data_IF_413655491963
#
_entry.id   IF_413655491963
#
_cell.length_a   1.000
_cell.length_b   1.000
_cell.length_c   1.000
_cell.angle_alpha   90.00
_cell.angle_beta   90.00
_cell.angle_gamma   90.00
#
_symmetry.space_group_name_H-M   'P 1'
#
loop_
_entity.id
_entity.type
_entity.pdbx_description
1 polymer ?
#
# COMPACT_ATOMS: atom_id res chain seq x y z
N UNK A 1 7.89 1.13 -5.52
CA UNK A 1 9.42 1.25 -5.29
C UNK A 1 9.55 3.09 -5.11
N UNK A 2 9.25 3.57 -6.02
CA UNK A 2 8.97 5.12 -6.10
C UNK A 2 9.03 5.65 -4.96
N UNK A 3 8.15 5.64 -3.52
CA UNK A 3 7.90 6.09 -2.21
C UNK A 3 9.25 5.96 -1.50
N UNK A 4 10.25 4.92 -1.37
CA UNK A 4 11.46 5.12 -0.81
C UNK A 4 12.71 6.37 -1.66
N UNK A 5 12.58 5.76 -2.85
CA UNK A 5 13.35 6.87 -3.27
C UNK A 5 12.65 8.12 -3.54
N UNK A 6 11.35 8.54 -3.63
CA UNK A 6 10.70 9.97 -3.21
C UNK A 6 11.39 10.05 -1.04
N UNK A 7 10.93 9.77 -0.95
CA UNK A 7 11.55 10.23 0.46
C UNK A 7 13.15 10.41 0.81
N UNK A 8 14.04 9.58 0.09
CA UNK A 8 15.12 9.73 -0.11
C UNK A 8 15.58 11.19 -0.52
N UNK A 9 15.07 11.19 -2.13
CA UNK A 9 15.53 12.95 -2.12
C UNK A 9 14.65 13.80 -1.70
N UNK A 10 13.65 14.17 -0.84
CA UNK A 10 13.10 15.10 -0.14
C UNK A 10 14.25 15.07 0.90
N UNK A 11 14.56 13.79 1.67
CA UNK A 11 15.18 14.28 2.94
C UNK A 11 17.29 15.16 2.35
N UNK A 12 17.14 14.32 0.91
CA UNK A 12 18.56 14.90 0.50
C UNK A 12 18.43 16.15 0.06
N UNK A 13 17.14 16.76 -0.27
CA UNK A 13 16.94 18.37 -0.53
C UNK A 13 16.83 18.98 0.54
N UNK A 14 16.08 18.57 1.51
CA UNK A 14 16.05 19.28 2.96
C UNK A 14 17.39 19.61 3.59
N UNK A 15 17.87 18.72 3.77
CA UNK A 15 19.42 18.72 4.86
C UNK A 15 20.09 19.15 3.78
N UNK A 16 20.26 18.97 2.30
CA UNK A 16 21.36 19.31 1.64
C UNK A 16 21.40 20.87 1.44
N UNK A 17 19.89 21.55 1.30
CA UNK A 17 20.05 22.88 1.23
C UNK A 17 20.24 23.53 2.64
N UNK A 18 20.05 23.21 3.85
CA UNK A 18 20.49 22.93 4.89
C UNK A 18 21.99 23.25 5.30
N UNK A 19 22.14 22.49 5.00
CA UNK A 19 23.79 22.48 5.13
C UNK A 19 24.43 23.38 4.13
N UNK A 20 24.10 23.60 3.02
CA UNK A 20 24.64 24.86 2.00
C UNK A 20 24.66 26.16 2.24
N UNK A 21 23.48 26.12 3.00
CA UNK A 21 23.64 27.46 4.50
C UNK A 21 24.47 27.94 5.72
N UNK A 22 24.86 26.80 5.46
CA UNK A 22 26.04 26.55 6.61
C UNK A 22 25.72 26.20 8.14
N UNK A 23 24.15 26.02 8.02
CA UNK A 23 23.35 25.36 9.27
C UNK A 23 24.35 24.61 9.92
N UNK A 24 23.80 24.38 10.73
CA UNK A 24 24.61 24.06 12.20
C UNK A 24 23.32 22.62 12.39
N UNK A 25 23.63 21.30 12.36
CA UNK A 25 22.16 20.14 12.40
C UNK A 25 22.05 20.07 13.96
N UNK A 26 22.71 20.73 15.12
CA UNK A 26 22.34 20.74 16.39
C UNK A 26 21.30 21.73 16.36
N UNK A 27 21.30 22.68 15.83
CA UNK A 27 19.56 23.70 15.34
C UNK A 27 18.65 22.88 14.96
N UNK A 28 18.71 22.06 14.21
CA UNK A 28 17.39 21.05 13.91
C UNK A 28 17.20 19.75 14.71
N UNK A 29 18.26 19.28 15.20
CA UNK A 29 17.51 18.48 16.04
C UNK A 29 17.70 18.91 17.23
N UNK A 30 16.60 19.36 17.64
CA UNK A 30 16.50 19.94 18.95
C UNK A 30 15.52 19.06 19.31
N UNK A 31 15.61 18.15 20.85
CA UNK A 31 14.53 17.61 21.88
C UNK A 31 13.27 18.25 21.78
N UNK A 32 13.28 19.40 21.55
CA UNK A 32 12.08 20.49 22.57
C UNK A 32 11.44 20.48 21.45
N UNK A 33 12.07 20.94 20.12
CA UNK A 33 11.00 20.84 18.73
C UNK A 33 10.54 20.03 18.25
N UNK A 34 10.96 18.57 18.43
CA UNK A 34 10.91 17.37 17.87
C UNK A 34 9.17 17.05 19.02
N UNK A 35 9.30 17.32 20.18
CA UNK A 35 8.16 17.26 20.74
C UNK A 35 6.80 18.23 20.67
N UNK A 36 7.71 19.50 20.19
CA UNK A 36 6.32 20.21 20.26
C UNK A 36 5.73 19.68 19.17
N UNK A 37 6.55 19.85 17.24
CA UNK A 37 5.77 19.79 16.00
C UNK A 37 4.75 18.42 16.08
N UNK A 38 5.90 17.09 16.51
CA UNK A 38 5.46 16.17 16.57
C UNK A 38 4.14 16.14 18.01
N UNK A 39 3.73 16.27 18.80
CA UNK A 39 2.69 16.29 19.94
C UNK A 39 1.78 17.18 19.28
N UNK A 40 1.68 18.33 18.93
CA UNK A 40 1.13 19.81 18.20
C UNK A 40 0.35 18.39 16.73
N UNK A 41 1.65 17.62 16.32
CA UNK A 41 0.81 16.63 14.79
C UNK A 41 -0.30 15.68 14.97
N UNK A 42 0.26 14.67 16.01
CA UNK A 42 -0.51 13.88 16.87
C UNK A 42 -1.87 14.30 17.34
N UNK A 43 -1.67 15.41 18.72
CA UNK A 43 -3.02 15.84 18.88
C UNK A 43 -3.92 16.43 17.88
N UNK A 44 -3.41 17.17 17.08
CA UNK A 44 -4.27 17.79 15.61
C UNK A 44 -4.68 16.18 15.03
N UNK A 45 -3.97 15.32 14.62
CA UNK A 45 -4.72 13.99 14.34
C UNK A 45 -5.86 13.05 15.03
N UNK A 46 -5.75 13.32 16.27
CA UNK A 46 -6.85 13.07 17.06
C UNK A 46 -8.09 13.67 17.26
N UNK A 47 -7.58 14.80 17.06
CA UNK A 47 -8.83 15.89 16.83
C UNK A 47 -9.47 15.78 15.54
N UNK A 48 -9.00 15.64 14.46
CA UNK A 48 -9.55 15.50 12.88
C UNK A 48 -10.08 14.33 12.78
N UNK A 49 -9.98 13.37 13.55
CA UNK A 49 -9.93 12.19 13.45
C UNK A 49 -11.12 11.20 14.04
N UNK A 50 -12.05 10.37 13.55
CA UNK A 50 -13.04 9.38 14.64
C UNK A 50 -11.93 8.41 14.86
N UNK A 51 -12.06 7.63 15.92
CA UNK A 51 -11.36 6.64 17.06
C UNK A 51 -11.53 5.36 15.64
N UNK A 52 -12.39 4.74 14.76
CA UNK A 52 -12.39 4.21 13.81
C UNK A 52 -11.46 3.94 12.51
N UNK A 53 -11.09 5.53 12.40
CA UNK A 53 -10.29 5.88 11.35
C UNK A 53 -9.18 5.86 11.90
N UNK A 54 -8.81 6.05 12.82
CA UNK A 54 -7.58 6.09 13.58
C UNK A 54 -6.87 4.65 14.02
N UNK A 55 -7.90 3.48 14.10
CA UNK A 55 -7.43 1.97 14.17
C UNK A 55 -7.03 1.37 12.84
N UNK A 56 -7.90 2.02 11.75
CA UNK A 56 -7.54 1.68 10.40
C UNK A 56 -6.06 2.11 9.70
N UNK A 57 -6.34 3.63 10.08
CA UNK A 57 -4.76 3.44 9.79
C UNK A 57 -3.57 3.81 10.66
N UNK A 58 -3.48 2.94 11.57
CA UNK A 58 -2.52 2.57 12.29
C UNK A 58 -2.16 0.59 11.61
N UNK A 59 -3.57 0.35 11.44
CA UNK A 59 -3.05 -1.29 10.46
C UNK A 59 -2.87 -0.32 9.15
N UNK A 60 -3.26 0.44 7.92
CA UNK A 60 -2.51 0.55 7.23
C UNK A 60 -1.32 1.13 7.12
N UNK A 61 -0.71 1.88 8.30
CA UNK A 61 0.83 2.34 8.51
C UNK A 61 1.28 0.90 8.14
N UNK A 62 1.41 -0.45 9.02
CA UNK A 62 2.28 -1.42 8.48
C UNK A 62 1.83 -1.87 7.38
N UNK A 63 0.94 -1.82 6.35
CA UNK A 63 0.57 -2.06 5.00
C UNK A 63 1.96 -1.35 3.68
N UNK A 64 1.61 -0.11 4.31
CA UNK A 64 2.09 1.21 3.09
C UNK A 64 3.78 1.15 3.52
N UNK A 65 4.58 0.39 4.20
CA UNK A 65 5.44 -0.14 4.20
C UNK A 65 6.00 -0.91 3.64
N UNK A 66 4.70 -2.34 3.26
CA UNK A 66 5.48 -3.81 2.93
C UNK A 66 5.33 -3.35 1.39
N UNK A 67 6.00 -4.53 1.12
CA UNK A 67 6.06 -4.97 -0.83
C UNK A 67 4.57 -5.11 -1.14
N UNK A 68 4.14 -4.75 -1.87
CA UNK A 68 3.05 -5.14 -2.89
C UNK A 68 3.27 -6.75 -2.66
N UNK A 69 2.17 -7.38 -2.79
CA UNK A 69 2.56 -8.82 -3.35
C UNK A 69 1.92 -8.94 -4.99
N UNK A 70 1.75 -7.54 -5.62
CA UNK A 70 0.70 -7.44 -6.75
C UNK A 70 1.85 -7.75 -7.71
N UNK A 71 3.01 -8.44 -8.16
CA UNK A 71 3.44 -8.32 -9.32
C UNK A 71 3.11 -8.05 -10.83
N UNK A 72 3.65 -7.82 -11.77
CA UNK A 72 3.23 -8.18 -13.09
C UNK A 72 2.86 -9.40 -13.46
N UNK A 73 4.00 -10.42 -13.05
CA UNK A 73 3.16 -12.13 -13.11
C UNK A 73 1.79 -12.25 -12.18
N UNK A 74 1.29 -11.32 -10.90
CA UNK A 74 0.07 -11.57 -10.60
C UNK A 74 -0.98 -11.09 -10.99
N UNK A 75 -0.62 -10.12 -11.86
CA UNK A 75 -1.48 -9.11 -13.09
C UNK A 75 -1.68 -10.01 -14.27
N UNK A 76 -1.03 -10.70 -14.41
CA UNK A 76 -1.09 -11.51 -15.74
C UNK A 76 -1.61 -12.76 -15.14
N UNK A 77 -1.42 -13.49 -14.35
CA UNK A 77 -2.42 -14.84 -13.76
C UNK A 77 -3.86 -13.98 -13.64
N UNK A 78 -3.92 -12.98 -13.05
CA UNK A 78 -5.05 -12.85 -12.97
C UNK A 78 -6.12 -12.08 -14.23
N UNK A 79 -5.46 -11.91 -14.99
CA UNK A 79 -6.05 -11.08 -16.48
C UNK A 79 -6.31 -12.71 -17.13
N UNK A 80 -5.70 -13.50 -16.97
CA UNK A 80 -5.56 -14.83 -17.76
C UNK A 80 -6.95 -15.39 -16.92
N UNK A 81 -6.87 -15.78 -15.93
CA UNK A 81 -7.67 -16.16 -15.44
C UNK A 81 -9.31 -15.53 -15.56
N UNK A 82 -9.50 -14.08 -15.52
CA UNK A 82 -10.48 -13.94 -15.97
C UNK A 82 -11.21 -14.12 -17.30
N UNK A 83 -9.81 -14.34 -18.42
CA UNK A 83 -10.32 -14.34 -19.73
C UNK A 83 -10.73 -15.60 -19.89
N UNK A 84 -10.08 -16.72 -18.70
CA UNK A 84 -10.67 -18.47 -19.23
C UNK A 84 -12.17 -18.27 -18.32
N UNK A 85 -12.45 -17.14 -17.50
CA UNK A 85 -14.02 -17.62 -16.94
C UNK A 85 -15.01 -17.07 -18.02
N UNK A 86 -14.38 -15.88 -18.41
CA UNK A 86 -15.34 -14.90 -19.34
C UNK A 86 -15.35 -16.20 -20.79
N UNK A 87 -14.29 -17.01 -21.41
CA UNK A 87 -14.40 -17.92 -22.33
C UNK A 87 -15.53 -19.16 -21.90
N UNK A 88 -14.94 -19.54 -20.94
CA UNK A 88 -16.67 -21.02 -20.33
C UNK A 88 -17.94 -20.03 -20.29
N UNK A 89 -18.05 -19.09 -19.61
CA UNK A 89 -19.56 -18.36 -19.71
C UNK A 89 -20.08 -18.54 -21.56
N UNK A 90 -19.12 -17.92 -22.14
CA UNK A 90 -19.34 -17.99 -23.68
C UNK A 90 -19.60 -19.49 -24.34
N UNK A 91 -18.48 -20.17 -24.07
CA UNK A 91 -18.80 -21.34 -24.88
C UNK A 91 -19.63 -22.59 -24.47
N UNK A 92 -19.57 -22.52 -22.85
CA UNK A 92 -20.44 -23.77 -21.88
C UNK A 92 -21.01 -23.69 -21.34
N UNK A 93 -21.56 -22.00 -21.34
CA UNK A 93 -23.29 -21.19 -20.82
C UNK A 93 -22.71 -20.96 -19.30
N UNK A 94 -23.89 -19.98 -18.98
CA UNK A 94 -23.06 -19.37 -17.87
C UNK A 94 -23.26 -20.55 -16.40
N UNK A 95 -23.80 -21.34 -16.18
CA UNK A 95 -23.88 -22.57 -15.30
C UNK A 95 -23.16 -23.31 -15.01
N UNK A 96 -22.33 -23.49 -16.56
CA UNK A 96 -20.80 -23.94 -16.38
C UNK A 96 -19.87 -22.98 -14.94
N UNK A 97 -20.09 -21.84 -15.68
CA UNK A 97 -19.30 -20.91 -14.76
C UNK A 97 -19.36 -21.11 -13.31
N UNK A 98 -21.14 -20.80 -13.10
CA UNK A 98 -21.24 -20.85 -11.15
C UNK A 98 -20.61 -21.76 -10.49
N UNK A 99 -20.28 -23.36 -11.19
CA UNK A 99 -19.61 -24.22 -10.30
C UNK A 99 -18.16 -23.52 -10.05
N UNK A 100 -17.49 -22.77 -10.87
CA UNK A 100 -16.13 -22.87 -10.06
C UNK A 100 -16.22 -21.31 -9.55
N UNK A 101 -17.46 -20.62 -9.33
CA UNK A 101 -17.14 -19.28 -8.71
C UNK A 101 -17.84 -19.43 -7.16
N UNK A 102 -18.62 -20.87 -6.99
CA UNK A 102 -19.32 -20.80 -5.51
C UNK A 102 -18.68 -21.71 -5.36
N UNK A 103 -17.86 -22.54 -5.27
CA UNK A 103 -16.55 -23.12 -5.19
C UNK A 103 -15.22 -23.12 -5.71
N UNK A 104 -14.46 -22.05 -5.49
CA UNK A 104 -12.96 -21.84 -5.68
C UNK A 104 -12.42 -22.72 -5.62
N UNK A 105 -12.09 -22.74 -4.16
CA UNK A 105 -10.91 -24.14 -3.99
C UNK A 105 -11.08 -25.37 -4.43
N UNK A 106 -12.01 -25.54 -5.36
CA UNK A 106 -12.07 -26.80 -5.96
C UNK A 106 -12.08 -26.78 -6.80
N UNK A 107 -12.25 -25.44 -7.56
CA UNK A 107 -12.19 -25.25 -9.41
C UNK A 107 -10.49 -25.64 -9.74
N UNK A 108 -10.36 -26.54 -11.05
CA UNK A 108 -9.38 -26.73 -11.71
C UNK A 108 -9.29 -25.23 -13.03
N UNK A 109 -9.54 -24.42 -12.52
CA UNK A 109 -9.43 -23.05 -12.93
C UNK A 109 -8.40 -22.10 -11.88
N UNK A 110 -9.17 -22.03 -10.80
CA UNK A 110 -8.91 -21.01 -9.72
C UNK A 110 -7.36 -21.60 -9.17
N UNK A 111 -7.15 -22.78 -8.97
CA UNK A 111 -5.89 -23.91 -8.60
C UNK A 111 -4.74 -23.84 -9.96
N UNK A 112 -4.90 -23.38 -11.51
CA UNK A 112 -4.72 -23.43 -12.04
C UNK A 112 -3.71 -21.24 -11.97
N UNK A 113 -3.87 -20.64 -11.31
CA UNK A 113 -3.86 -19.55 -10.76
C UNK A 113 -3.31 -18.97 -9.28
N UNK A 114 -2.84 -19.52 -8.63
CA UNK A 114 -2.76 -19.12 -7.17
C UNK A 114 -2.64 -17.83 -7.11
N UNK A 115 -1.72 -17.02 -7.75
CA UNK A 115 -1.69 -15.85 -7.28
C UNK A 115 -2.58 -15.00 -6.27
#
# INVERSE_FOLDING_TARGET
MQKLIGVVVVLSVIFGGFIFLGGKFEFIFKWSEIIIIFGAAFASLLMSTTSGTLKLMTQQLGLAFRATPYNKDYYQELLSLMFELINIARVQNIKALDIHVENPDSSKIFAKYPG
#
